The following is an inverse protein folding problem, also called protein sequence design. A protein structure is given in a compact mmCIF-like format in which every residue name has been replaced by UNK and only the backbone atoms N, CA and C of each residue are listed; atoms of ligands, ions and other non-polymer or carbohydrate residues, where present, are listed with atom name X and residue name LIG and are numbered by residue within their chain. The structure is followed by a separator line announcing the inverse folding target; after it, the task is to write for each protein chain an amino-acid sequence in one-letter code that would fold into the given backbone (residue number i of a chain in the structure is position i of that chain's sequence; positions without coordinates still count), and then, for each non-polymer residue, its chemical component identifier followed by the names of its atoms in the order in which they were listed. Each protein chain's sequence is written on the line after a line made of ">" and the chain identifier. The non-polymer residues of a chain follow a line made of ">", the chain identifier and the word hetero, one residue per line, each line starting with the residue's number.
data_IF_532128559209
#
_entry.id   IF_532128559209
#
_cell.length_a   1.000
_cell.length_b   1.000
_cell.length_c   1.000
_cell.angle_alpha   90.00
_cell.angle_beta   90.00
_cell.angle_gamma   90.00
#
_symmetry.space_group_name_H-M   'P 1'
#
loop_
_entity.id
_entity.type
_entity.pdbx_description
1 polymer ?
#
# COMPACT_ATOMS: atom_id res chain seq x y z
N UNK A 1 1.42 -49.61 -47.93
CA UNK A 1 0.11 -48.57 -46.93
C UNK A 1 0.94 -48.29 -45.44
N UNK A 2 1.25 -46.99 -45.49
CA UNK A 2 1.39 -45.98 -44.20
C UNK A 2 1.39 -46.81 -42.90
N UNK A 3 1.89 -46.45 -42.24
CA UNK A 3 1.88 -45.75 -40.72
C UNK A 3 3.02 -44.98 -39.98
N UNK A 4 2.98 -43.70 -40.03
CA UNK A 4 3.97 -43.15 -39.24
C UNK A 4 2.95 -42.27 -38.12
N UNK A 5 3.37 -42.57 -36.81
CA UNK A 5 3.22 -41.97 -36.01
C UNK A 5 3.90 -40.84 -35.32
N UNK A 6 3.24 -39.62 -35.81
CA UNK A 6 3.39 -38.39 -34.52
C UNK A 6 3.40 -38.10 -33.32
N UNK A 7 4.10 -37.88 -32.63
CA UNK A 7 3.91 -37.86 -31.03
C UNK A 7 4.00 -36.21 -31.18
N UNK A 8 2.39 -35.71 -30.78
CA UNK A 8 2.14 -34.10 -30.86
C UNK A 8 2.47 -33.88 -28.94
N UNK A 9 3.79 -33.32 -28.85
CA UNK A 9 4.25 -32.47 -27.74
C UNK A 9 3.48 -31.73 -27.36
N UNK A 10 2.45 -31.60 -26.36
CA UNK A 10 1.89 -30.11 -26.20
C UNK A 10 2.09 -29.69 -25.52
N UNK A 11 3.03 -28.47 -26.23
CA UNK A 11 3.94 -27.58 -24.82
C UNK A 11 2.45 -26.52 -24.36
N UNK A 12 1.97 -26.29 -23.17
CA UNK A 12 1.15 -26.01 -22.08
C UNK A 12 2.45 -24.44 -22.32
N UNK A 13 2.23 -23.58 -22.74
CA UNK A 13 2.61 -21.83 -22.56
C UNK A 13 2.26 -21.87 -20.69
N UNK A 14 3.33 -22.44 -20.09
CA UNK A 14 3.01 -21.87 -18.41
C UNK A 14 2.79 -20.04 -18.89
N UNK A 15 1.30 -19.85 -18.61
CA UNK A 15 1.47 -18.19 -18.54
C UNK A 15 1.43 -17.63 -16.46
N UNK A 16 3.08 -17.28 -16.55
CA UNK A 16 2.88 -16.90 -15.18
C UNK A 16 1.73 -16.07 -14.77
N UNK A 17 1.45 -15.61 -13.64
CA UNK A 17 0.31 -14.74 -13.48
C UNK A 17 1.18 -13.73 -13.33
N UNK A 18 1.04 -12.76 -14.08
CA UNK A 18 1.51 -11.35 -14.08
C UNK A 18 0.75 -10.52 -13.08
N UNK A 19 1.86 -10.68 -11.51
CA UNK A 19 1.68 -10.17 -10.56
C UNK A 19 1.60 -8.58 -10.82
N UNK A 20 0.31 -7.70 -9.90
CA UNK A 20 0.32 -6.08 -9.95
C UNK A 20 1.40 -5.35 -9.16
N UNK A 21 1.58 -3.96 -10.13
CA UNK A 21 2.25 -3.41 -9.55
C UNK A 21 1.60 -2.18 -8.88
N UNK A 22 2.16 -1.91 -7.89
CA UNK A 22 1.50 -0.65 -6.83
C UNK A 22 2.59 0.86 -6.81
N UNK A 23 2.26 1.53 -7.51
CA UNK A 23 2.99 3.15 -7.42
C UNK A 23 2.07 4.02 -6.22
N UNK A 24 3.03 3.62 -5.13
CA UNK A 24 2.73 4.46 -3.91
C UNK A 24 2.91 6.14 -4.28
N UNK A 25 2.23 7.23 -3.82
CA UNK A 25 2.79 8.43 -3.46
C UNK A 25 2.11 9.44 -2.73
N UNK A 26 2.96 9.46 -2.03
CA UNK A 26 2.46 10.45 -0.41
C UNK A 26 3.05 11.81 -0.66
N UNK A 27 2.25 12.86 -0.96
CA UNK A 27 2.58 14.23 -0.73
C UNK A 27 1.99 14.59 0.70
N UNK A 28 3.35 15.08 0.84
CA UNK A 28 3.75 16.00 1.83
C UNK A 28 3.58 17.33 1.95
N UNK A 29 3.00 18.31 2.50
CA UNK A 29 2.61 19.85 2.14
C UNK A 29 3.61 20.66 2.99
N UNK A 30 4.52 20.33 3.99
CA UNK A 30 4.99 21.30 4.66
C UNK A 30 6.63 21.36 4.76
N UNK A 31 7.16 20.02 4.95
CA UNK A 31 8.30 19.46 5.99
C UNK A 31 9.10 18.65 4.72
N UNK A 32 10.40 18.49 4.60
CA UNK A 32 11.27 17.29 4.32
C UNK A 32 11.68 16.27 5.10
N UNK A 33 12.13 16.89 6.49
CA UNK A 33 12.63 16.00 7.38
C UNK A 33 12.04 14.71 8.54
N UNK A 34 12.87 13.85 8.63
CA UNK A 34 12.12 12.80 8.87
C UNK A 34 11.46 11.37 7.65
N UNK A 35 10.70 10.35 8.29
CA UNK A 35 10.33 9.59 7.12
C UNK A 35 8.92 9.29 7.34
N UNK A 36 7.89 8.77 5.94
CA UNK A 36 6.93 8.44 6.10
C UNK A 36 6.68 6.53 6.29
N UNK A 37 6.15 6.29 7.66
CA UNK A 37 5.62 5.34 7.97
C UNK A 37 4.67 4.69 6.71
N UNK A 38 4.59 3.50 6.59
CA UNK A 38 3.78 3.13 5.49
C UNK A 38 3.28 1.40 6.01
N UNK A 39 1.99 1.44 5.92
CA UNK A 39 1.31 0.24 6.49
C UNK A 39 0.72 0.18 5.19
N UNK A 40 0.46 -1.39 4.78
CA UNK A 40 -0.24 -2.14 3.84
C UNK A 40 -0.93 -3.38 4.11
N UNK A 41 -2.09 -3.42 4.20
CA UNK A 41 -3.39 -4.27 4.91
C UNK A 41 -4.36 -4.99 3.77
N UNK A 42 -4.21 -6.03 3.74
CA UNK A 42 -5.15 -6.94 2.45
C UNK A 42 -6.75 -7.35 3.02
N UNK A 43 -6.75 -7.15 4.61
CA UNK A 43 -8.28 -7.41 4.76
C UNK A 43 -8.10 -6.28 6.10
N UNK A 44 -9.46 -6.38 6.43
CA UNK A 44 -10.34 -5.27 7.65
C UNK A 44 -9.37 -5.94 9.09
N UNK A 45 -8.97 -6.92 9.19
CA UNK A 45 -8.23 -7.37 10.45
C UNK A 45 -7.27 -6.34 11.12
N UNK A 46 -7.02 -5.49 11.98
CA UNK A 46 -6.00 -5.06 11.99
C UNK A 46 -6.02 -3.54 12.02
N UNK A 47 -7.03 -3.36 10.67
CA UNK A 47 -6.61 -1.46 10.10
C UNK A 47 -7.31 -0.90 10.80
N UNK A 48 -7.01 0.28 10.93
CA UNK A 48 -5.23 0.51 10.49
C UNK A 48 -4.13 0.70 10.71
N UNK A 49 -4.30 0.40 12.13
CA UNK A 49 -2.92 0.76 12.62
C UNK A 49 -2.59 -0.35 13.93
N UNK A 50 -3.09 -1.85 13.46
CA UNK A 50 -2.19 -2.67 14.40
C UNK A 50 -0.98 -3.49 13.28
N UNK A 51 0.51 -3.28 13.71
CA UNK A 51 1.64 -3.22 12.98
C UNK A 51 1.55 -4.43 12.63
N UNK A 52 1.42 -5.35 13.43
CA UNK A 52 1.16 -6.90 13.38
C UNK A 52 0.41 -7.54 12.15
N UNK A 53 -0.44 -6.83 12.09
CA UNK A 53 -2.11 -7.33 10.57
C UNK A 53 -1.44 -6.95 9.68
N UNK A 54 -0.37 -5.76 9.44
CA UNK A 54 -0.26 -5.08 8.10
C UNK A 54 0.69 -6.32 7.39
N UNK A 55 0.59 -6.67 5.99
CA UNK A 55 1.17 -7.45 4.91
C UNK A 55 2.59 -6.84 4.90
N UNK A 56 2.64 -5.32 4.90
CA UNK A 56 3.84 -4.68 4.71
C UNK A 56 3.84 -3.80 5.65
N UNK A 57 5.39 -3.42 6.33
CA UNK A 57 6.03 -2.01 6.87
C UNK A 57 7.10 -1.86 6.29
N UNK A 58 7.02 -0.53 5.70
CA UNK A 58 8.13 0.42 5.07
C UNK A 58 7.86 1.80 5.74
N UNK A 59 9.38 2.40 5.73
CA UNK A 59 10.09 3.60 6.04
C UNK A 59 10.42 4.26 5.09
N UNK A 60 9.89 5.19 4.32
CA UNK A 60 10.45 5.95 3.06
C UNK A 60 10.85 7.22 3.48
N UNK A 61 11.86 7.56 2.60
CA UNK A 61 12.52 9.03 3.02
C UNK A 61 11.71 10.30 2.69
N UNK A 62 11.32 11.17 2.57
CA UNK A 62 11.10 12.35 2.24
C UNK A 62 12.19 13.41 1.76
N UNK A 63 11.83 13.20 0.28
CA UNK A 63 12.33 13.83 -0.92
C UNK A 63 11.46 14.95 -1.53
N UNK A 64 11.98 16.22 -1.43
CA UNK A 64 11.30 17.44 -2.60
C UNK A 64 9.84 17.08 -2.13
N UNK A 65 9.26 17.11 -0.49
CA UNK A 65 8.33 17.08 -0.16
C UNK A 65 7.04 15.82 -0.54
N UNK A 66 7.63 14.45 -0.70
CA UNK A 66 6.99 13.61 -1.27
C UNK A 66 8.10 11.84 -0.65
N UNK A 67 6.83 11.14 -0.72
CA UNK A 67 7.29 10.01 -0.57
C UNK A 67 7.11 8.83 -1.29
N UNK A 68 7.95 8.14 -2.30
CA UNK A 68 7.38 7.14 -3.04
C UNK A 68 7.79 5.94 -3.63
N UNK A 69 7.32 5.19 -3.64
CA UNK A 69 7.65 3.85 -3.67
C UNK A 69 6.86 3.07 -5.03
N UNK A 70 7.51 1.90 -5.30
CA UNK A 70 6.89 0.88 -6.32
C UNK A 70 7.25 -0.42 -6.06
N UNK A 71 5.72 -0.96 -5.77
CA UNK A 71 5.62 -2.58 -4.94
C UNK A 71 5.09 -3.13 -6.33
N UNK A 72 6.37 -4.35 -6.40
CA UNK A 72 6.11 -5.06 -7.82
C UNK A 72 5.48 -6.20 -7.02
N UNK A 73 5.04 -7.32 -7.87
CA UNK A 73 5.15 -8.98 -7.43
C UNK A 73 4.10 -8.94 -6.53
N UNK A 74 2.46 -7.90 -6.66
CA UNK A 74 1.71 -8.27 -5.70
C UNK A 74 0.07 -8.49 -6.49
N UNK A 75 0.21 -10.10 -5.02
CA UNK A 75 -1.21 -10.72 -6.11
C UNK A 75 -2.81 -9.52 -6.37
N UNK A 76 -3.37 -10.35 -7.48
CA UNK A 76 -4.53 -9.51 -7.32
C UNK A 76 -5.33 -9.32 -6.28
N UNK A 77 -6.01 -8.65 -5.75
CA UNK A 77 -6.50 -8.63 -3.99
C UNK A 77 -7.24 -7.44 -3.51
N UNK A 78 -7.76 -7.04 -2.98
CA UNK A 78 -7.91 -5.20 -2.45
C UNK A 78 -7.34 -5.40 -1.23
N UNK A 79 -6.52 -4.09 -1.45
CA UNK A 79 -5.47 -3.45 -0.47
C UNK A 79 -5.79 -2.35 0.23
N UNK A 80 -5.16 -1.50 1.25
CA UNK A 80 -5.61 -0.50 1.87
C UNK A 80 -4.22 -0.08 2.78
N UNK A 81 -4.15 1.22 1.94
CA UNK A 81 -2.17 1.71 3.31
C UNK A 81 -3.09 2.82 3.94
N UNK A 82 -2.26 2.93 5.28
CA UNK A 82 -2.28 3.38 6.24
C UNK A 82 -0.64 4.31 6.19
N UNK A 83 -0.64 5.28 6.33
CA UNK A 83 0.66 6.28 6.50
C UNK A 83 0.82 7.33 7.63
N UNK A 84 1.53 7.72 8.31
CA UNK A 84 1.67 9.16 9.24
C UNK A 84 3.64 8.92 8.34
N UNK A 85 3.92 10.50 8.94
CA UNK A 85 4.69 11.48 9.35
C UNK A 85 5.66 11.34 10.09
N UNK A 86 6.87 10.75 10.18
CA UNK A 86 7.60 10.63 11.40
C UNK A 86 8.80 11.32 11.39
N UNK A 87 8.57 12.29 11.85
CA UNK A 87 9.49 13.71 11.53
C UNK A 87 11.04 13.44 12.54
N UNK A 88 10.67 12.56 13.81
CA UNK A 88 11.73 12.29 14.57
C UNK A 88 12.43 11.07 14.82
N UNK A 89 12.06 10.03 13.55
CA UNK A 89 12.21 8.24 13.19
C UNK A 89 12.45 7.77 14.28
N UNK A 90 11.41 8.06 15.50
CA UNK A 90 11.42 6.83 16.08
C UNK A 90 10.05 5.61 15.83
N UNK A 91 9.58 5.53 15.03
CA UNK A 91 8.58 4.73 13.99
C UNK A 91 7.09 4.48 15.19
N UNK A 92 6.80 5.89 16.00
CA UNK A 92 5.83 5.43 16.65
C UNK A 92 5.57 7.29 16.58
N UNK A 93 3.62 7.07 16.15
CA UNK A 93 2.62 7.94 16.19
C UNK A 93 2.60 8.60 17.25
N UNK A 94 2.68 9.93 16.96
CA UNK A 94 2.77 10.59 18.31
C UNK A 94 1.48 11.13 18.40
N UNK A 95 0.70 11.02 19.77
CA UNK A 95 -0.78 11.29 20.07
C UNK A 95 -0.79 12.39 20.97
N UNK A 96 -1.87 12.64 21.25
CA UNK A 96 -2.78 13.56 22.05
C UNK A 96 -3.23 12.59 23.97
N UNK A 97 -3.35 13.40 24.58
CA UNK A 97 -3.82 12.34 25.83
C UNK A 97 -5.47 11.67 25.67
N UNK A 98 -5.76 12.13 24.46
CA UNK A 98 -7.26 11.36 24.20
C UNK A 98 -7.13 10.70 22.86
N UNK A 99 -5.81 10.16 22.99
CA UNK A 99 -5.65 9.23 21.50
C UNK A 99 -5.29 9.97 19.84
N UNK A 100 -5.62 11.17 19.94
CA UNK A 100 -5.74 11.92 18.53
C UNK A 100 -4.58 11.94 17.74
N UNK A 101 -3.67 12.21 16.67
CA UNK A 101 -2.39 11.78 16.01
C UNK A 101 -2.21 13.25 15.88
N UNK A 102 -0.60 13.51 16.60
CA UNK A 102 -0.37 14.56 16.25
C UNK A 102 0.84 15.25 15.00
N UNK A 103 1.42 13.69 14.72
CA UNK A 103 1.50 13.29 13.30
C UNK A 103 0.55 13.67 11.99
N UNK A 104 1.10 14.06 10.76
CA UNK A 104 0.30 13.76 10.16
C UNK A 104 -0.03 12.32 9.39
N UNK A 105 -0.96 12.20 8.89
CA UNK A 105 -1.75 11.06 8.98
C UNK A 105 -2.57 10.87 7.32
N UNK A 106 -2.26 9.83 6.62
CA UNK A 106 -3.64 9.60 5.14
C UNK A 106 -3.72 8.08 5.36
N UNK A 107 -4.58 7.82 4.55
CA UNK A 107 -5.31 6.40 4.30
C UNK A 107 -5.46 6.71 2.37
N UNK A 108 -5.04 5.28 1.86
CA UNK A 108 -5.61 5.37 0.28
C UNK A 108 -6.73 5.63 0.79
N UNK A 109 -7.06 5.80 -0.76
CA UNK A 109 -8.99 6.80 -0.99
C UNK A 109 -8.93 8.26 -0.76
N UNK A 110 -7.84 8.47 0.28
CA UNK A 110 -8.59 9.93 0.85
C UNK A 110 -10.18 10.34 1.55
N UNK A 111 -10.40 9.57 2.52
CA UNK A 111 -11.86 9.40 2.92
C UNK A 111 -11.97 10.26 3.54
N UNK A 112 -13.22 10.77 3.91
CA UNK A 112 -13.59 11.43 5.16
C UNK A 112 -13.31 11.15 6.43
N UNK A 113 -12.56 12.34 7.05
CA UNK A 113 -12.43 11.95 9.00
C UNK A 113 -13.37 12.46 10.05
N UNK A 114 -14.42 12.72 9.55
CA UNK A 114 -15.04 13.35 9.78
C UNK A 114 -15.59 12.77 11.53
N UNK A 115 -15.72 11.43 11.04
CA UNK A 115 -16.22 10.19 11.97
C UNK A 115 -15.13 9.26 12.58
N UNK A 116 -13.80 9.69 12.96
CA UNK A 116 -12.64 8.93 13.30
C UNK A 116 -11.75 8.53 12.23
N UNK A 117 -11.18 7.48 12.13
CA UNK A 117 -10.27 6.28 11.07
C UNK A 117 -10.99 5.59 10.47
N UNK A 118 -11.52 5.69 9.01
CA UNK A 118 -12.05 5.22 8.09
C UNK A 118 -11.54 3.45 8.10
N UNK A 119 -13.38 3.12 7.63
CA UNK A 119 -12.98 1.41 7.94
C UNK A 119 -12.27 0.80 6.11
N UNK A 120 -11.86 -0.15 6.64
CA UNK A 120 -10.74 -0.84 5.02
C UNK A 120 -11.69 -0.61 3.95
N UNK A 121 -12.65 -0.95 3.83
CA UNK A 121 -13.20 -1.02 2.70
C UNK A 121 -13.55 0.53 2.13
N UNK A 122 -13.22 1.91 3.03
CA UNK A 122 -13.36 3.31 2.20
C UNK A 122 -11.85 3.36 1.96
N UNK A 123 -10.91 2.65 2.49
CA UNK A 123 -9.72 2.98 2.19
C UNK A 123 -9.30 1.95 0.91
N UNK A 124 -9.71 0.91 0.90
CA UNK A 124 -9.62 -0.11 0.34
C UNK A 124 -9.70 0.32 -1.72
N UNK A 125 -8.69 -0.21 -1.94
CA UNK A 125 -8.33 -0.36 -3.72
C UNK A 125 -7.96 -1.78 -4.50
N UNK A 126 -8.44 -2.41 -5.21
CA UNK A 126 -7.94 -3.25 -6.17
C UNK A 126 -6.58 -2.92 -7.00
N UNK A 127 -6.26 -4.38 -6.63
CA UNK A 127 -5.11 -4.42 -7.84
C UNK A 127 -5.27 -5.75 -8.79
N UNK A 128 -4.99 -5.80 -9.65
CA UNK A 128 -5.04 -6.38 -11.16
C UNK A 128 -3.93 -6.93 -11.68
N UNK A 129 -3.83 -6.88 -12.88
CA UNK A 129 -2.73 -7.07 -13.98
C UNK A 129 -1.99 -6.66 -14.24
N UNK A 130 -2.22 -5.00 -13.67
CA UNK A 130 -2.15 -3.93 -14.31
C UNK A 130 -1.82 -2.75 -13.26
N UNK A 131 -0.42 -1.61 -13.28
CA UNK A 131 0.16 -1.14 -12.43
C UNK A 131 -1.02 -0.06 -11.84
N UNK A 132 -1.29 0.16 -10.77
CA UNK A 132 -2.25 0.90 -10.10
C UNK A 132 -1.00 1.89 -9.38
N UNK A 133 -1.82 3.41 -9.47
CA UNK A 133 -1.09 3.90 -9.06
C UNK A 133 -2.08 4.76 -7.59
N UNK A 134 -1.57 4.86 -6.59
CA UNK A 134 -2.81 5.50 -5.23
C UNK A 134 -1.80 6.12 -4.80
N UNK A 135 -2.13 7.54 -4.54
CA UNK A 135 -2.23 8.69 -4.01
C UNK A 135 -2.63 9.18 -2.79
N UNK A 136 -1.72 9.39 -1.95
CA UNK A 136 -2.51 9.52 -0.68
C UNK A 136 -1.85 11.42 -0.21
N UNK A 137 -2.55 11.79 0.87
CA UNK A 137 -3.31 13.12 0.96
C UNK A 137 -2.60 13.15 2.60
N UNK A 138 -1.73 13.65 3.08
CA UNK A 138 -1.66 13.48 4.48
C UNK A 138 -2.20 14.84 4.96
N UNK A 139 -3.12 14.62 6.51
CA UNK A 139 -3.68 16.12 6.94
C UNK A 139 -3.15 16.15 8.22
#
# INVERSE_FOLDING_TARGET
>A
MNLLVALFISFSSFISPSNGEIHLIIEETEVNEGVVQVLLFNNKDGFPSDINKAIKKLSLPVVNKKAEIVLKDIDPGEYAFSVFHDQDMDGEMKKNQIGYPLDKFGFSNNPSLLFGPPSFSKASFKVKDKPVTVKIKLR
#
